data_IF_855755646079
#
_entry.id   IF_855755646079
#
_cell.length_a   1.000
_cell.length_b   1.000
_cell.length_c   1.000
_cell.angle_alpha   90.00
_cell.angle_beta   90.00
_cell.angle_gamma   90.00
#
_symmetry.space_group_name_H-M   'P 1'
#
loop_
_entity.id
_entity.type
_entity.pdbx_description
1 polymer ?
#
# COMPACT_ATOMS: atom_id res chain seq x y z
N UNK A 1 -27.85 23.88 46.84
CA UNK A 1 -28.23 23.92 45.65
C UNK A 1 -26.54 23.64 44.73
N UNK A 2 -27.18 22.41 44.38
CA UNK A 2 -26.10 21.44 43.56
C UNK A 2 -27.02 21.15 42.26
N UNK A 3 -26.40 21.21 40.96
CA UNK A 3 -26.08 20.95 39.66
C UNK A 3 -25.83 19.88 39.63
N UNK A 4 -27.17 19.22 38.69
CA UNK A 4 -27.07 17.40 38.33
C UNK A 4 -26.50 17.48 36.97
N UNK A 5 -25.10 17.65 36.84
CA UNK A 5 -24.90 17.05 35.16
C UNK A 5 -25.43 15.73 34.67
N UNK A 6 -25.82 15.61 33.33
CA UNK A 6 -26.21 14.55 32.90
C UNK A 6 -25.43 14.61 32.13
N UNK A 7 -24.23 13.54 32.53
CA UNK A 7 -23.13 13.64 30.53
C UNK A 7 -23.40 12.24 30.26
N UNK A 8 -23.60 12.19 29.09
CA UNK A 8 -24.01 11.42 27.77
C UNK A 8 -23.23 10.19 28.02
N UNK A 9 -23.76 9.25 28.08
CA UNK A 9 -22.63 7.62 27.67
C UNK A 9 -22.57 7.71 26.32
N UNK A 10 -21.18 7.29 26.07
CA UNK A 10 -20.64 6.87 25.04
C UNK A 10 -20.88 5.91 24.39
N UNK A 11 -21.62 6.57 23.08
CA UNK A 11 -22.08 5.18 22.53
C UNK A 11 -21.12 3.86 22.13
N UNK A 12 -21.77 2.75 22.13
CA UNK A 12 -20.55 1.64 22.10
C UNK A 12 -20.60 1.28 20.09
N UNK A 13 -19.59 1.89 19.65
CA UNK A 13 -18.97 1.33 18.17
C UNK A 13 -19.21 -0.08 18.00
N UNK A 14 -20.59 -0.33 16.99
CA UNK A 14 -20.97 -1.35 16.96
C UNK A 14 -19.73 -1.69 16.32
N UNK A 15 -18.85 -3.06 16.15
CA UNK A 15 -18.04 -3.53 15.08
C UNK A 15 -19.03 -3.96 13.88
N UNK A 16 -19.33 -3.45 13.14
CA UNK A 16 -19.92 -3.73 11.97
C UNK A 16 -19.23 -4.43 11.16
N UNK A 17 -19.46 -6.04 10.57
CA UNK A 17 -18.45 -6.42 9.66
C UNK A 17 -18.41 -5.53 8.56
N UNK A 18 -17.07 -5.63 7.49
CA UNK A 18 -16.66 -4.42 6.75
C UNK A 18 -17.45 -5.23 5.53
N UNK A 19 -18.46 -4.22 5.19
CA UNK A 19 -19.44 -4.24 3.92
C UNK A 19 -18.12 -4.06 3.09
N UNK A 20 -17.95 -5.33 1.95
CA UNK A 20 -16.80 -4.81 0.58
C UNK A 20 -17.18 -3.67 0.19
N UNK A 21 -15.93 -3.37 0.17
CA UNK A 21 -16.06 -2.00 -0.32
C UNK A 21 -15.84 -2.41 -2.13
N UNK A 22 -16.90 -2.04 -2.27
CA UNK A 22 -16.88 -2.08 -3.94
C UNK A 22 -17.03 -0.47 -4.85
N UNK A 23 -15.84 -0.60 -4.82
CA UNK A 23 -14.45 -0.21 -5.99
C UNK A 23 -15.34 0.23 -7.27
N UNK A 24 -15.16 1.06 -8.52
CA UNK A 24 -15.78 1.09 -9.78
C UNK A 24 -15.37 -0.07 -10.52
N UNK A 25 -13.66 -0.75 -10.07
CA UNK A 25 -13.18 -1.14 -10.41
C UNK A 25 -13.43 -3.31 -10.13
N UNK A 26 -14.34 -3.49 -9.17
CA UNK A 26 -14.96 -4.72 -9.01
C UNK A 26 -15.62 -5.13 -10.49
N UNK A 27 -14.88 -6.02 -10.93
CA UNK A 27 -15.04 -6.43 -12.60
C UNK A 27 -14.55 -6.46 -13.32
N UNK A 28 -13.93 -5.05 -13.05
CA UNK A 28 -12.76 -4.66 -14.19
C UNK A 28 -11.30 -5.12 -14.07
N UNK A 29 -11.34 -5.33 -13.09
CA UNK A 29 -9.63 -6.43 -13.01
C UNK A 29 -9.58 -7.32 -14.27
N UNK A 30 -8.93 -6.62 -14.89
CA UNK A 30 -8.10 -7.62 -16.00
C UNK A 30 -7.44 -9.00 -15.51
N UNK A 31 -7.22 -10.22 -16.07
CA UNK A 31 -7.02 -11.46 -15.33
C UNK A 31 -5.50 -10.95 -14.65
N UNK A 32 -5.23 -11.01 -13.38
CA UNK A 32 -4.34 -10.87 -13.00
C UNK A 32 -3.13 -11.51 -13.07
N UNK A 33 -1.70 -10.95 -13.72
CA UNK A 33 -0.71 -12.02 -14.44
C UNK A 33 -0.65 -13.10 -13.28
N UNK A 34 -0.56 -14.42 -13.98
CA UNK A 34 -0.57 -15.45 -12.82
C UNK A 34 0.74 -16.25 -13.51
N UNK A 35 1.05 -15.85 -14.51
CA UNK A 35 2.54 -16.09 -15.20
C UNK A 35 3.66 -15.70 -15.02
N UNK A 36 4.76 -16.44 -15.74
CA UNK A 36 6.09 -15.57 -15.31
C UNK A 36 5.96 -14.91 -16.59
N UNK A 37 5.92 -14.96 -17.29
CA UNK A 37 5.78 -14.51 -18.58
C UNK A 37 5.18 -13.43 -19.29
N UNK A 38 3.88 -13.29 -18.19
CA UNK A 38 3.04 -12.36 -17.71
C UNK A 38 3.20 -11.10 -17.13
N UNK A 39 4.42 -11.53 -15.89
CA UNK A 39 4.96 -10.79 -14.89
C UNK A 39 6.24 -10.58 -16.03
N UNK A 40 6.55 -10.53 -16.63
CA UNK A 40 7.89 -9.87 -17.36
C UNK A 40 6.84 -9.29 -18.49
N UNK A 41 6.33 -9.13 -19.28
CA UNK A 41 5.80 -8.60 -20.05
C UNK A 41 5.18 -7.20 -19.87
N UNK A 42 4.35 -7.58 -18.29
CA UNK A 42 4.27 -6.51 -17.51
C UNK A 42 5.56 -5.42 -17.05
N UNK A 43 6.84 -5.84 -16.56
CA UNK A 43 7.90 -5.31 -16.19
C UNK A 43 8.33 -4.31 -17.06
N UNK A 44 8.10 -5.29 -18.46
CA UNK A 44 8.60 -4.82 -20.01
C UNK A 44 8.11 -3.18 -19.92
N UNK A 45 6.49 -3.71 -20.06
CA UNK A 45 5.48 -2.35 -20.72
C UNK A 45 5.91 -0.97 -19.76
N UNK A 46 6.27 -1.16 -17.87
CA UNK A 46 6.13 -1.10 -16.84
C UNK A 46 7.32 -0.22 -17.12
N UNK A 47 8.66 -0.71 -17.66
CA UNK A 47 9.86 0.19 -18.55
C UNK A 47 9.57 1.30 -19.41
N UNK A 48 8.96 0.33 -20.38
CA UNK A 48 9.08 1.16 -22.01
C UNK A 48 7.89 2.18 -22.23
N UNK A 49 6.83 2.32 -20.95
CA UNK A 49 5.74 2.88 -21.21
C UNK A 49 5.28 3.76 -20.12
N UNK A 50 6.07 3.66 -19.04
CA UNK A 50 5.93 4.68 -17.87
C UNK A 50 7.14 5.02 -17.27
N UNK A 51 8.90 4.43 -17.61
CA UNK A 51 9.61 4.79 -16.77
C UNK A 51 10.12 3.68 -15.52
N UNK A 52 9.30 2.75 -15.27
CA UNK A 52 9.24 2.12 -14.24
C UNK A 52 10.02 1.15 -13.72
N UNK A 53 10.54 0.58 -13.26
CA UNK A 53 11.55 -0.33 -12.90
C UNK A 53 11.54 -0.93 -11.48
N UNK A 54 10.83 -1.92 -11.36
CA UNK A 54 11.21 -2.64 -9.65
C UNK A 54 12.56 -3.33 -9.22
N UNK A 55 13.18 -3.15 -8.21
CA UNK A 55 14.51 -3.22 -7.52
C UNK A 55 14.34 -3.72 -6.55
N UNK A 56 15.02 -4.30 -6.37
CA UNK A 56 14.89 -5.05 -4.52
C UNK A 56 16.11 -3.99 -4.23
N UNK A 57 15.73 -3.31 -3.03
CA UNK A 57 17.31 -2.68 -1.90
C UNK A 57 18.19 -3.01 -2.19
N UNK A 58 18.41 -4.41 -1.88
CA UNK A 58 19.79 -5.61 -1.29
C UNK A 58 19.76 -5.51 -3.01
N UNK A 59 19.62 -5.57 -4.25
CA UNK A 59 19.88 -5.50 -5.54
C UNK A 59 20.58 -4.17 -6.08
N UNK A 60 20.72 -3.33 -5.20
CA UNK A 60 21.15 -1.94 -5.45
C UNK A 60 23.12 -1.84 -5.40
N UNK A 61 24.47 -2.03 -6.05
CA UNK A 61 25.90 -2.29 -5.65
C UNK A 61 25.81 -1.58 -4.69
N UNK A 62 25.26 -0.27 -5.32
CA UNK A 62 25.96 1.03 -4.18
C UNK A 62 25.22 1.13 -2.95
N UNK A 63 25.69 1.62 -2.03
CA UNK A 63 25.49 1.94 -0.83
C UNK A 63 24.72 3.04 -0.75
N UNK A 64 25.23 4.39 -1.31
CA UNK A 64 24.59 5.72 -1.30
C UNK A 64 23.50 5.83 -2.04
N UNK A 65 23.55 4.80 -3.05
CA UNK A 65 22.17 5.06 -3.72
C UNK A 65 21.11 3.97 -3.62
N UNK A 66 21.30 2.96 -2.30
CA UNK A 66 20.56 2.04 -0.92
C UNK A 66 19.71 3.36 -0.22
N UNK A 67 20.60 3.88 0.14
CA UNK A 67 20.16 5.05 1.02
C UNK A 67 19.19 5.64 0.43
N UNK A 68 19.94 6.53 -0.46
CA UNK A 68 18.72 7.71 -1.18
C UNK A 68 17.80 7.12 -1.27
N UNK A 69 17.38 5.77 -2.24
CA UNK A 69 16.02 5.29 -2.76
C UNK A 69 15.30 4.74 -1.19
N UNK A 70 16.05 4.90 -0.13
CA UNK A 70 15.31 3.96 0.95
C UNK A 70 14.49 5.40 1.82
N UNK A 71 15.44 6.59 1.83
CA UNK A 71 14.88 7.30 2.16
C UNK A 71 13.75 8.27 1.34
N UNK A 72 14.22 8.33 0.33
CA UNK A 72 12.74 8.38 -0.79
C UNK A 72 11.55 7.83 -0.59
N UNK A 73 12.08 6.71 -0.58
CA UNK A 73 10.50 5.67 0.07
C UNK A 73 9.96 5.66 1.13
N UNK A 74 10.83 5.77 2.58
CA UNK A 74 10.42 5.94 3.47
C UNK A 74 9.64 7.37 3.44
N UNK A 75 9.66 8.96 2.63
CA UNK A 75 8.86 9.96 2.90
C UNK A 75 8.10 9.81 1.90
N UNK A 76 7.79 8.94 0.52
CA UNK A 76 6.65 8.75 -0.38
C UNK A 76 5.65 7.45 1.19
N UNK A 77 6.12 6.54 1.56
CA UNK A 77 5.50 5.69 1.78
C UNK A 77 5.66 5.38 3.61
N UNK A 78 6.05 6.03 4.17
CA UNK A 78 6.35 5.85 5.58
C UNK A 78 7.84 4.42 5.86
N UNK A 79 8.20 4.93 6.46
CA UNK A 79 9.56 3.63 7.32
C UNK A 79 9.00 1.91 6.65
N UNK A 80 9.69 1.39 6.35
CA UNK A 80 9.76 -0.13 5.78
C UNK A 80 9.58 -0.45 7.32
N UNK A 81 8.34 -0.99 7.80
CA UNK A 81 8.71 -2.00 9.28
C UNK A 81 8.94 -3.81 8.06
N UNK A 82 10.00 -4.51 8.85
CA UNK A 82 10.29 -5.70 8.58
C UNK A 82 9.31 -6.77 9.00
N UNK A 83 8.60 -7.26 7.76
CA UNK A 83 7.76 -8.23 8.07
C UNK A 83 8.55 -9.71 8.62
N UNK A 84 8.13 -9.69 9.80
CA UNK A 84 8.85 -11.13 10.64
C UNK A 84 8.49 -12.36 9.66
#
# INVERSE_FOLDING_TARGET
MSPTSRGVAPRPCAAGAGAPVTTSLQGRLGRTPSTPDDLRSMATAAWHKRGVAMIRLDDLPNEFDRLAVEAIATSLYGKRTPSE
#
